data_IF_944015150360
#
_entry.id   IF_944015150360
#
_cell.length_a   1.000
_cell.length_b   1.000
_cell.length_c   1.000
_cell.angle_alpha   90.00
_cell.angle_beta   90.00
_cell.angle_gamma   90.00
#
_symmetry.space_group_name_H-M   'P 1'
#
loop_
_entity.id
_entity.type
_entity.pdbx_description
1 polymer ?
2 polymer ?
3 polymer ?
4 non-polymer ?
5 non-polymer ?
6 water ?
#
loop_
_entity_poly.entity_id
_entity_poly.type
_entity_poly.pdbx_seq_one_letter_code
_entity_poly.pdbx_strand_id
1 'polyribonucleotide' 'GGCCACCUGAC(A2M)GUCC(IU)CUCC' ?
2 'polyribonucleotide' '(GTP)GAGAGAGAAGUCAACCAGAGAAACACACCAACCCAUUGCACUCCGGGUUGGUGGUAUAUUACCUGGUACGGGGGAAACUUCGUGGUGGCCG' ?
#
# COMPACT_ATOMS: atom_id res chain seq x y z
N UNK E 6 -4.45 14.27 -18.27
CA UNK E 6 -5.80 13.62 -18.31
C UNK E 6 -6.83 14.44 -17.52
N UNK E 7 -8.03 14.55 -18.10
CA UNK E 7 -9.13 15.31 -17.52
C UNK E 7 -9.72 14.65 -16.27
N UNK E 8 -9.85 15.40 -15.17
CA UNK E 8 -10.41 14.77 -13.97
C UNK E 8 -11.83 14.31 -14.28
N UNK E 9 -12.19 13.15 -13.73
CA UNK E 9 -13.50 12.57 -13.97
C UNK E 9 -14.07 11.99 -12.67
N UNK E 10 -15.35 11.65 -12.66
CA UNK E 10 -16.00 11.05 -11.50
C UNK E 10 -15.39 9.67 -11.30
N UNK E 11 -14.99 9.06 -12.41
CA UNK E 11 -14.43 7.73 -12.38
C UNK E 11 -12.92 7.71 -12.49
N UNK E 12 -12.31 6.73 -11.83
CA UNK E 12 -10.88 6.57 -11.90
C UNK E 12 -10.60 5.19 -12.48
N UNK E 13 -9.74 5.14 -13.49
CA UNK E 13 -9.37 3.89 -14.12
C UNK E 13 -8.16 3.38 -13.38
N UNK E 14 -8.22 2.14 -12.91
CA UNK E 14 -7.10 1.55 -12.16
C UNK E 14 -6.58 0.30 -12.82
N UNK E 15 -5.28 0.24 -13.10
CA UNK E 15 -4.76 -1.00 -13.68
C UNK E 15 -3.48 -1.46 -13.02
N UNK E 16 -2.96 -2.59 -13.50
CA UNK E 16 -1.78 -3.21 -12.95
C UNK E 16 -2.22 -3.81 -11.61
N UNK E 17 -3.40 -4.43 -11.62
CA UNK E 17 -3.94 -5.09 -10.45
C UNK E 17 -3.60 -6.56 -10.60
N UNK E 18 -3.49 -7.26 -9.48
CA UNK E 18 -3.17 -8.68 -9.47
C UNK E 18 -4.29 -9.43 -10.18
N UNK E 19 -3.94 -10.14 -11.24
CA UNK E 19 -4.91 -10.87 -12.03
C UNK E 19 -5.42 -12.18 -11.44
N UNK E 20 -4.79 -12.68 -10.39
CA UNK E 20 -5.23 -13.96 -9.83
C UNK E 20 -6.32 -13.85 -8.76
N UNK E 21 -6.64 -12.63 -8.38
CA UNK E 21 -7.67 -12.38 -7.38
C UNK E 21 -9.06 -12.52 -7.94
N UNK E 22 -9.89 -13.37 -7.32
CA UNK E 22 -11.27 -13.57 -7.78
C UNK E 22 -12.02 -12.23 -7.80
N UNK E 23 -12.92 -12.11 -8.77
CA UNK E 23 -13.70 -10.90 -8.99
C UNK E 23 -14.35 -10.27 -7.75
N UNK E 24 -15.16 -11.05 -7.04
CA UNK E 24 -15.81 -10.47 -5.87
C UNK E 24 -14.85 -10.09 -4.74
N UNK E 25 -13.77 -10.84 -4.56
CA UNK E 25 -12.83 -10.47 -3.51
C UNK E 25 -12.11 -9.18 -3.92
N UNK E 26 -11.71 -9.10 -5.18
CA UNK E 26 -11.03 -7.92 -5.68
C UNK E 26 -11.92 -6.71 -5.52
N UNK E 27 -13.19 -6.91 -5.86
CA UNK E 27 -14.19 -5.86 -5.79
C UNK E 27 -14.40 -5.35 -4.37
N UNK E 28 -14.41 -6.24 -3.39
CA UNK E 28 -14.59 -5.79 -2.00
C UNK E 28 -13.32 -5.14 -1.45
N UNK E 29 -12.14 -5.68 -1.78
CA UNK E 29 -10.89 -5.09 -1.30
C UNK E 29 -10.82 -3.64 -1.78
N UNK E 30 -11.17 -3.42 -3.05
CA UNK E 30 -11.14 -2.08 -3.66
C UNK E 30 -12.07 -1.11 -2.94
N UNK E 31 -13.27 -1.59 -2.60
CA UNK E 31 -14.22 -0.75 -1.91
C UNK E 31 -13.66 -0.34 -0.57
N UNK E 32 -13.16 -1.31 0.18
CA UNK E 32 -12.59 -1.06 1.52
C UNK E 32 -11.50 0.00 1.46
N UNK E 33 -10.64 -0.13 0.47
CA UNK E 33 -9.52 0.79 0.24
C UNK E 33 -9.89 2.22 -0.15
N UNK E 34 -10.90 2.37 -1.00
CA UNK E 34 -11.29 3.70 -1.46
C UNK E 34 -12.45 4.37 -0.73
N UNK E 35 -13.22 3.60 0.04
CA UNK E 35 -14.36 4.14 0.79
C UNK E 35 -14.13 5.51 1.44
N UNK E 36 -13.07 5.63 2.22
CA UNK E 36 -12.78 6.89 2.92
C UNK E 36 -12.75 8.16 2.09
N UNK E 37 -12.71 8.03 0.77
CA UNK E 37 -12.63 9.22 -0.08
C UNK E 37 -13.96 9.83 -0.46
N UNK E 38 -15.02 9.05 -0.32
CA UNK E 38 -16.34 9.54 -0.64
C UNK E 38 -17.25 8.39 -1.01
N UNK E 39 -18.49 8.68 -1.38
CA UNK E 39 -19.42 7.64 -1.75
C UNK E 39 -19.01 7.02 -3.09
N UNK E 40 -19.13 5.71 -3.18
CA UNK E 40 -18.80 4.97 -4.38
C UNK E 40 -20.10 4.46 -5.00
N UNK E 41 -20.47 4.99 -6.16
CA UNK E 41 -21.70 4.60 -6.83
C UNK E 41 -21.67 3.18 -7.34
N UNK E 42 -20.47 2.69 -7.63
CA UNK E 42 -20.32 1.32 -8.15
C UNK E 42 -18.85 1.06 -8.47
N UNK E 43 -18.53 -0.19 -8.75
CA UNK E 43 -17.16 -0.59 -9.07
C UNK E 43 -17.20 -1.66 -10.11
N UNK E 44 -16.62 -1.40 -11.28
CA UNK E 44 -16.67 -2.40 -12.31
C UNK E 44 -15.38 -3.20 -12.47
N UNK E 45 -15.51 -4.52 -12.30
CA UNK E 45 -14.38 -5.43 -12.42
C UNK E 45 -14.76 -6.59 -13.31
N UNK E 46 -14.03 -6.77 -14.41
CA UNK E 46 -14.30 -7.91 -15.27
C UNK E 46 -12.99 -8.62 -15.46
N UNK E 47 -13.06 -9.95 -15.53
CA UNK E 47 -11.88 -10.78 -15.67
C UNK E 47 -11.75 -11.33 -17.06
N UNK E 48 -12.43 -10.67 -17.99
CA UNK E 48 -12.36 -11.06 -19.40
C UNK E 48 -10.95 -10.71 -19.84
N UNK E 49 -10.48 -11.37 -20.91
CA UNK E 49 -9.14 -11.14 -21.44
C UNK E 49 -8.75 -9.66 -21.53
N UNK E 50 -9.70 -8.84 -21.96
CA UNK E 50 -9.45 -7.41 -22.13
C UNK E 50 -9.52 -6.54 -20.87
N UNK E 51 -10.41 -6.89 -19.95
CA UNK E 51 -10.58 -6.10 -18.75
C UNK E 51 -9.79 -6.57 -17.54
N UNK E 52 -9.47 -7.86 -17.49
CA UNK E 52 -8.72 -8.40 -16.35
C UNK E 52 -7.53 -7.54 -16.04
N UNK E 53 -7.24 -7.44 -14.75
CA UNK E 53 -6.12 -6.65 -14.29
C UNK E 53 -6.56 -5.22 -14.16
N UNK E 54 -7.84 -4.95 -14.43
CA UNK E 54 -8.30 -3.57 -14.32
C UNK E 54 -9.63 -3.41 -13.60
N UNK E 55 -9.95 -2.17 -13.25
CA UNK E 55 -11.20 -1.91 -12.57
C UNK E 55 -11.52 -0.42 -12.62
N UNK E 56 -12.82 -0.09 -12.58
CA UNK E 56 -13.27 1.31 -12.58
C UNK E 56 -14.06 1.57 -11.31
N UNK E 57 -13.65 2.57 -10.55
CA UNK E 57 -14.33 2.93 -9.32
C UNK E 57 -15.07 4.23 -9.57
N UNK E 58 -16.40 4.13 -9.66
CA UNK E 58 -17.22 5.31 -9.93
C UNK E 58 -17.62 6.05 -8.66
N UNK E 59 -17.14 7.29 -8.54
CA UNK E 59 -17.41 8.14 -7.39
C UNK E 59 -18.57 9.10 -7.65
N UNK E 60 -19.27 9.44 -6.58
CA UNK E 60 -20.39 10.37 -6.65
C UNK E 60 -19.89 11.80 -6.89
N UNK E 61 -18.75 12.15 -6.31
CA UNK E 61 -18.18 13.50 -6.47
C UNK E 61 -16.77 13.47 -7.07
N UNK E 62 -16.54 14.32 -8.08
CA UNK E 62 -15.23 14.38 -8.75
C UNK E 62 -14.09 14.56 -7.76
N UNK E 63 -14.21 15.52 -6.86
CA UNK E 63 -13.17 15.79 -5.87
C UNK E 63 -12.75 14.50 -5.16
N UNK E 64 -13.70 13.58 -4.96
CA UNK E 64 -13.38 12.31 -4.30
C UNK E 64 -12.50 11.45 -5.19
N UNK E 65 -12.69 11.53 -6.49
CA UNK E 65 -11.90 10.75 -7.41
C UNK E 65 -10.49 11.31 -7.38
N UNK E 66 -10.40 12.63 -7.41
CA UNK E 66 -9.14 13.36 -7.40
C UNK E 66 -8.30 13.12 -6.13
N UNK E 67 -8.95 13.07 -4.97
CA UNK E 67 -8.24 12.84 -3.72
C UNK E 67 -7.69 11.42 -3.69
N UNK E 68 -8.52 10.47 -4.13
CA UNK E 68 -8.15 9.06 -4.14
C UNK E 68 -7.04 8.79 -5.15
N UNK E 69 -7.10 9.47 -6.29
CA UNK E 69 -6.07 9.29 -7.31
C UNK E 69 -4.71 9.69 -6.75
N UNK E 70 -4.62 10.92 -6.25
CA UNK E 70 -3.38 11.43 -5.68
C UNK E 70 -2.88 10.62 -4.48
N UNK E 71 -3.80 10.20 -3.62
CA UNK E 71 -3.44 9.46 -2.42
C UNK E 71 -3.01 8.02 -2.60
N UNK E 72 -3.65 7.35 -3.55
CA UNK E 72 -3.42 5.93 -3.78
C UNK E 72 -2.55 5.52 -4.96
N UNK E 73 -1.91 6.48 -5.60
CA UNK E 73 -1.04 6.15 -6.74
C UNK E 73 0.11 5.23 -6.29
N UNK E 74 0.20 4.05 -6.87
CA UNK E 74 1.28 3.14 -6.51
C UNK E 74 1.10 2.37 -5.21
N UNK E 75 -0.11 2.40 -4.66
CA UNK E 75 -0.39 1.70 -3.41
C UNK E 75 -0.20 0.18 -3.50
N UNK E 76 0.54 -0.41 -2.56
CA UNK E 76 0.74 -1.87 -2.65
C UNK E 76 -0.60 -2.54 -2.50
N UNK E 77 -1.04 -3.24 -3.54
CA UNK E 77 -2.31 -3.93 -3.51
C UNK E 77 -2.03 -5.32 -4.02
N UNK E 78 -2.28 -6.31 -3.17
CA UNK E 78 -2.01 -7.67 -3.56
C UNK E 78 -0.61 -7.84 -4.13
N UNK E 79 0.35 -7.07 -3.59
CA UNK E 79 1.75 -7.17 -4.00
C UNK E 79 2.15 -6.51 -5.31
N UNK E 80 1.28 -5.68 -5.86
CA UNK E 80 1.54 -4.98 -7.10
C UNK E 80 1.17 -3.54 -6.89
N UNK E 81 2.04 -2.61 -7.27
CA UNK E 81 1.77 -1.18 -7.11
C UNK E 81 0.64 -0.72 -8.05
N UNK E 82 -0.43 -0.25 -7.44
CA UNK E 82 -1.63 0.22 -8.14
C UNK E 82 -1.39 1.42 -9.05
N UNK E 83 -1.79 1.32 -10.32
CA UNK E 83 -1.65 2.47 -11.22
C UNK E 83 -3.02 3.11 -11.37
N UNK E 84 -3.10 4.42 -11.14
CA UNK E 84 -4.39 5.09 -11.21
C UNK E 84 -4.44 6.34 -12.06
N UNK E 85 -5.44 6.41 -12.93
CA UNK E 85 -5.64 7.61 -13.74
C UNK E 85 -7.13 7.91 -13.85
N UNK E 86 -7.47 9.10 -14.30
CA UNK E 86 -8.88 9.46 -14.46
C UNK E 86 -9.37 8.67 -15.66
N UNK E 87 -10.66 8.35 -15.69
CA UNK E 87 -11.16 7.60 -16.84
C UNK E 87 -11.15 8.54 -18.04
N UNK E 88 -10.98 7.99 -19.24
CA UNK E 88 -10.96 8.83 -20.46
C UNK E 88 -12.31 9.49 -20.69
N UNK E 89 -13.40 8.73 -20.52
CA UNK E 89 -14.75 9.25 -20.70
C UNK E 89 -15.63 8.85 -19.53
N UNK E 90 -16.72 9.58 -19.35
CA UNK E 90 -17.65 9.31 -18.27
C UNK E 90 -18.24 7.91 -18.34
N UNK E 91 -18.51 7.34 -17.17
CA UNK E 91 -19.14 6.02 -17.10
C UNK E 91 -20.60 6.30 -17.38
N UNK E 92 -21.30 5.33 -17.96
CA UNK E 92 -22.71 5.53 -18.29
C UNK E 92 -23.59 6.11 -17.18
N UNK E 93 -23.54 5.56 -15.97
CA UNK E 93 -24.41 6.08 -14.90
C UNK E 93 -24.10 7.52 -14.56
N UNK E 94 -23.00 8.05 -15.10
CA UNK E 94 -22.63 9.44 -14.85
C UNK E 94 -23.08 10.31 -16.03
N UNK E 95 -22.89 9.80 -17.24
CA UNK E 95 -23.29 10.50 -18.45
C UNK E 95 -24.81 10.55 -18.51
N UNK E 96 -25.43 9.39 -18.45
CA UNK E 96 -26.89 9.27 -18.47
C UNK E 96 -27.54 9.94 -17.27
N UNK E 97 -26.80 10.82 -16.60
CA UNK E 97 -27.31 11.51 -15.43
C UNK E 97 -27.49 13.00 -15.74
N UNK F 6 18.97 -8.15 -1.36
CA UNK F 6 19.91 -8.88 -0.45
C UNK F 6 19.31 -10.26 -0.10
N UNK F 7 19.97 -10.98 0.78
CA UNK F 7 19.47 -12.28 1.21
C UNK F 7 18.21 -12.10 2.08
N UNK F 8 17.28 -13.05 2.01
CA UNK F 8 16.10 -12.90 2.85
C UNK F 8 16.61 -12.83 4.29
N UNK F 9 15.97 -12.03 5.14
CA UNK F 9 16.40 -11.89 6.53
C UNK F 9 15.23 -11.72 7.52
N UNK F 10 15.45 -12.06 8.80
CA UNK F 10 14.41 -11.93 9.83
C UNK F 10 13.98 -10.49 9.99
N UNK F 11 14.92 -9.59 9.69
CA UNK F 11 14.67 -8.17 9.80
C UNK F 11 14.56 -7.43 8.46
N UNK F 12 13.65 -6.48 8.37
CA UNK F 12 13.53 -5.71 7.14
C UNK F 12 14.04 -4.32 7.45
N UNK F 13 14.72 -3.73 6.47
CA UNK F 13 15.28 -2.39 6.61
C UNK F 13 14.27 -1.52 5.89
N UNK F 14 13.83 -0.44 6.53
CA UNK F 14 12.83 0.44 5.93
C UNK F 14 13.36 1.86 5.99
N UNK F 15 13.39 2.55 4.86
CA UNK F 15 13.86 3.91 4.90
C UNK F 15 12.96 4.79 4.04
N UNK F 16 13.29 6.07 3.99
CA UNK F 16 12.50 7.04 3.25
C UNK F 16 11.26 7.31 4.11
N UNK F 17 11.49 7.33 5.42
CA UNK F 17 10.46 7.59 6.41
C UNK F 17 10.45 9.08 6.70
N UNK F 18 9.29 9.62 7.05
CA UNK F 18 9.15 11.03 7.37
C UNK F 18 9.98 11.31 8.62
N UNK F 19 10.93 12.22 8.50
CA UNK F 19 11.81 12.56 9.61
C UNK F 19 11.22 13.49 10.67
N UNK F 20 10.04 14.05 10.41
CA UNK F 20 9.46 14.94 11.40
C UNK F 20 8.65 14.22 12.47
N UNK F 21 8.35 12.94 12.25
CA UNK F 21 7.57 12.15 13.19
C UNK F 21 8.31 11.63 14.42
N UNK F 22 7.71 11.85 15.59
CA UNK F 22 8.28 11.40 16.85
C UNK F 22 8.45 9.89 16.87
N UNK F 23 9.51 9.45 17.55
CA UNK F 23 9.87 8.04 17.65
C UNK F 23 8.76 7.10 18.15
N UNK F 24 8.14 7.43 19.28
CA UNK F 24 7.07 6.58 19.82
C UNK F 24 5.93 6.51 18.81
N UNK F 25 5.57 7.67 18.26
CA UNK F 25 4.53 7.71 17.27
C UNK F 25 4.93 6.86 16.06
N UNK F 26 6.21 6.92 15.67
CA UNK F 26 6.65 6.14 14.53
C UNK F 26 6.67 4.62 14.82
N UNK F 27 7.19 4.22 15.98
CA UNK F 27 7.23 2.78 16.29
C UNK F 27 5.82 2.23 16.33
N UNK F 28 4.92 2.96 17.00
CA UNK F 28 3.53 2.55 17.12
C UNK F 28 2.84 2.37 15.77
N UNK F 29 2.99 3.34 14.86
CA UNK F 29 2.35 3.19 13.53
C UNK F 29 2.97 2.01 12.79
N UNK F 30 4.28 1.86 12.89
CA UNK F 30 4.95 0.75 12.21
C UNK F 30 4.39 -0.60 12.68
N UNK F 31 4.20 -0.73 13.98
CA UNK F 31 3.68 -2.01 14.51
C UNK F 31 2.24 -2.22 14.01
N UNK F 32 1.47 -1.15 14.01
CA UNK F 32 0.08 -1.23 13.55
C UNK F 32 -0.02 -1.78 12.14
N UNK F 33 0.77 -1.24 11.22
CA UNK F 33 0.71 -1.71 9.82
C UNK F 33 1.53 -2.95 9.50
N UNK F 34 2.41 -3.39 10.41
CA UNK F 34 3.21 -4.58 10.16
C UNK F 34 2.86 -5.83 10.98
N UNK F 35 2.14 -5.66 12.08
CA UNK F 35 1.75 -6.79 12.93
C UNK F 35 1.09 -7.97 12.21
N UNK F 36 0.27 -7.70 11.21
CA UNK F 36 -0.44 -8.77 10.48
C UNK F 36 0.41 -9.82 9.75
N UNK F 37 1.69 -9.54 9.50
CA UNK F 37 2.53 -10.50 8.77
C UNK F 37 3.14 -11.57 9.65
N UNK F 38 3.04 -11.39 10.96
CA UNK F 38 3.59 -12.37 11.90
C UNK F 38 4.06 -11.67 13.15
N UNK F 39 4.44 -12.43 14.18
CA UNK F 39 4.89 -11.78 15.42
C UNK F 39 6.11 -10.93 15.11
N UNK F 40 6.13 -9.75 15.72
CA UNK F 40 7.20 -8.79 15.60
C UNK F 40 7.96 -8.85 16.94
N UNK F 41 9.29 -9.03 16.91
CA UNK F 41 10.06 -9.12 18.15
C UNK F 41 10.49 -7.77 18.65
N UNK F 42 10.73 -6.84 17.75
CA UNK F 42 11.14 -5.49 18.14
C UNK F 42 11.21 -4.61 16.90
N UNK F 43 11.23 -3.31 17.11
CA UNK F 43 11.28 -2.35 16.03
C UNK F 43 12.23 -1.30 16.52
N UNK F 44 13.38 -1.12 15.85
CA UNK F 44 14.35 -0.11 16.29
C UNK F 44 14.26 1.15 15.45
N UNK F 45 14.04 2.27 16.10
CA UNK F 45 13.95 3.54 15.41
C UNK F 45 14.78 4.55 16.16
N UNK F 46 15.66 5.24 15.45
CA UNK F 46 16.43 6.28 16.09
C UNK F 46 16.39 7.52 15.19
N UNK F 47 16.36 8.69 15.82
CA UNK F 47 16.30 9.96 15.11
C UNK F 47 17.65 10.69 15.04
N UNK F 48 18.72 9.96 15.34
CA UNK F 48 20.06 10.53 15.26
C UNK F 48 20.36 10.86 13.80
N UNK F 49 21.36 11.71 13.59
CA UNK F 49 21.76 12.10 12.24
C UNK F 49 21.80 10.96 11.25
N UNK F 50 22.57 9.93 11.59
CA UNK F 50 22.72 8.81 10.67
C UNK F 50 21.60 7.80 10.60
N UNK F 51 20.83 7.67 11.67
CA UNK F 51 19.76 6.68 11.66
C UNK F 51 18.36 7.23 11.44
N UNK F 52 18.21 8.55 11.40
CA UNK F 52 16.88 9.15 11.17
C UNK F 52 16.37 8.82 9.78
N UNK F 53 15.04 8.69 9.66
CA UNK F 53 14.41 8.36 8.39
C UNK F 53 14.39 6.87 8.14
N UNK F 54 14.86 6.09 9.10
CA UNK F 54 14.91 4.64 8.90
C UNK F 54 14.41 3.93 10.14
N UNK F 55 14.21 2.63 10.01
CA UNK F 55 13.76 1.81 11.13
C UNK F 55 13.97 0.36 10.80
N UNK F 56 14.26 -0.44 11.83
CA UNK F 56 14.46 -1.86 11.60
C UNK F 56 13.28 -2.56 12.25
N UNK F 57 12.66 -3.47 11.51
CA UNK F 57 11.54 -4.19 12.04
C UNK F 57 11.96 -5.64 12.06
N UNK F 58 12.13 -6.19 13.26
CA UNK F 58 12.58 -7.56 13.41
C UNK F 58 11.44 -8.53 13.60
N UNK F 59 11.30 -9.44 12.64
CA UNK F 59 10.25 -10.44 12.65
C UNK F 59 10.80 -11.71 13.27
N UNK F 60 9.89 -12.54 13.79
CA UNK F 60 10.25 -13.79 14.42
C UNK F 60 10.51 -14.84 13.37
N UNK F 61 9.81 -14.72 12.25
CA UNK F 61 9.98 -15.68 11.18
C UNK F 61 10.36 -14.99 9.88
N UNK F 62 11.36 -15.53 9.19
CA UNK F 62 11.81 -14.94 7.94
C UNK F 62 10.63 -14.87 6.99
N UNK F 63 9.87 -15.96 6.91
CA UNK F 63 8.69 -15.99 6.02
C UNK F 63 7.85 -14.74 6.25
N UNK F 64 7.80 -14.28 7.49
CA UNK F 64 7.03 -13.09 7.80
C UNK F 64 7.68 -11.83 7.22
N UNK F 65 9.02 -11.81 7.19
CA UNK F 65 9.74 -10.66 6.67
C UNK F 65 9.54 -10.55 5.17
N UNK F 66 9.65 -11.68 4.48
CA UNK F 66 9.47 -11.70 3.04
C UNK F 66 8.08 -11.22 2.66
N UNK F 67 7.09 -11.58 3.46
CA UNK F 67 5.72 -11.19 3.20
C UNK F 67 5.53 -9.71 3.35
N UNK F 68 6.00 -9.16 4.45
CA UNK F 68 5.88 -7.72 4.64
C UNK F 68 6.59 -6.98 3.50
N UNK F 69 7.83 -7.36 3.21
CA UNK F 69 8.60 -6.73 2.14
C UNK F 69 7.86 -6.68 0.80
N UNK F 70 7.44 -7.85 0.33
CA UNK F 70 6.72 -7.97 -0.91
C UNK F 70 5.33 -7.33 -0.95
N UNK F 71 4.78 -6.99 0.21
CA UNK F 71 3.43 -6.46 0.24
C UNK F 71 3.25 -5.05 0.73
N UNK F 72 4.33 -4.46 1.24
CA UNK F 72 4.24 -3.10 1.76
C UNK F 72 5.23 -2.19 1.05
N UNK F 73 5.78 -2.67 -0.06
CA UNK F 73 6.74 -1.85 -0.81
C UNK F 73 6.06 -0.59 -1.34
N UNK F 74 6.44 0.56 -0.82
CA UNK F 74 5.85 1.80 -1.32
C UNK F 74 4.65 2.32 -0.56
N UNK F 75 4.21 1.56 0.43
CA UNK F 75 3.06 1.94 1.24
C UNK F 75 3.07 3.41 1.69
N UNK F 76 1.97 4.14 1.44
CA UNK F 76 1.88 5.56 1.83
C UNK F 76 2.12 5.60 3.32
N UNK F 77 2.91 6.54 3.81
CA UNK F 77 3.21 6.58 5.24
C UNK F 77 3.68 7.95 5.66
N UNK F 78 2.81 8.67 6.36
CA UNK F 78 3.13 10.01 6.80
C UNK F 78 3.56 10.86 5.61
N UNK F 79 2.90 10.65 4.48
CA UNK F 79 3.15 11.40 3.24
C UNK F 79 4.33 11.00 2.38
N UNK F 80 4.98 9.89 2.70
CA UNK F 80 6.11 9.41 1.90
C UNK F 80 5.95 7.91 1.64
N UNK F 81 6.24 7.46 0.41
CA UNK F 81 6.13 6.05 0.02
C UNK F 81 7.34 5.30 0.58
N UNK F 82 7.15 4.58 1.67
CA UNK F 82 8.24 3.88 2.33
C UNK F 82 8.98 2.87 1.49
N UNK F 83 10.30 2.81 1.69
CA UNK F 83 11.14 1.86 0.96
C UNK F 83 11.62 0.77 1.92
N UNK F 84 11.52 -0.47 1.46
CA UNK F 84 11.84 -1.66 2.26
C UNK F 84 12.82 -2.62 1.61
N UNK F 85 13.76 -3.13 2.42
CA UNK F 85 14.74 -4.11 1.95
C UNK F 85 15.03 -5.05 3.13
N UNK F 86 15.65 -6.19 2.87
CA UNK F 86 16.03 -7.06 3.97
C UNK F 86 17.23 -6.38 4.59
N UNK F 87 17.50 -6.63 5.86
CA UNK F 87 18.65 -6.02 6.50
C UNK F 87 19.85 -6.77 5.95
N UNK F 88 20.99 -6.10 5.83
CA UNK F 88 22.18 -6.77 5.32
C UNK F 88 22.64 -7.84 6.28
N UNK F 89 22.59 -7.54 7.58
CA UNK F 89 23.03 -8.48 8.62
C UNK F 89 21.98 -8.76 9.71
N UNK F 90 22.03 -9.97 10.26
CA UNK F 90 21.11 -10.35 11.33
C UNK F 90 21.14 -9.33 12.45
N UNK F 91 19.98 -9.04 13.02
CA UNK F 91 19.96 -8.12 14.14
C UNK F 91 20.51 -8.92 15.31
N UNK F 92 21.08 -8.25 16.31
CA UNK F 92 21.62 -8.98 17.45
C UNK F 92 20.72 -10.05 18.10
N UNK F 93 19.47 -9.71 18.44
CA UNK F 93 18.61 -10.70 19.11
C UNK F 93 18.37 -11.96 18.31
N UNK F 94 18.51 -11.86 16.99
CA UNK F 94 18.31 -13.03 16.13
C UNK F 94 19.60 -13.82 16.05
N UNK F 95 20.71 -13.11 16.06
CA UNK F 95 22.03 -13.73 15.97
C UNK F 95 22.41 -14.39 17.29
N UNK F 96 21.94 -13.81 18.40
CA UNK F 96 22.22 -14.32 19.74
C UNK F 96 21.35 -15.48 20.18
N UNK F 97 20.48 -16.00 19.32
CA UNK F 97 19.64 -17.13 19.71
C UNK F 97 20.38 -18.45 19.52
X LIG G 1 -41.80 -11.20 -40.43
X LIG H 1 -31.71 -44.42 -21.72
X LIG I 1 -20.34 2.11 -24.75
X LIG J 1 0.69 -3.63 -25.25
X LIG K 1 -36.81 -45.20 -25.13
X LIG L 1 -20.75 -38.54 -20.90
X LIG M 1 -17.20 -36.11 -19.43
X LIG N 1 -29.34 -22.12 -29.01
X LIG O 1 -33.81 -20.59 -35.22
X LIG P 1 -0.44 -19.48 -25.42
X LIG Q 1 -20.47 -18.16 -28.68
X LIG R 1 -11.90 -33.01 -20.50
X LIG S 1 -34.98 -33.85 -44.22
X LIG T 1 -9.50 -22.84 -21.01
X LIG U 1 -35.51 -67.85 -36.85
X LIG V 1 -37.47 -48.06 -30.59
X LIG W 1 44.88 0.72 41.17
X LIG X 1 22.46 32.70 46.62
X LIG Y 1 24.46 9.92 0.51
X LIG Z 1 27.08 -4.67 17.02
X LIG AA 1 26.52 31.63 51.35
X LIG BA 1 27.27 16.33 28.23
X LIG CA 1 30.27 35.76 52.06
X LIG DA 1 22.66 14.92 30.67
X LIG EA 1 20.10 28.14 41.11
X LIG FA 1 18.55 20.57 16.37
X LIG GA 1 19.78 23.09 17.60
X LIG HA 1 40.77 37.09 31.39
X LIG IA 1 14.75 18.55 4.93
X LIG JA 1 40.88 42.80 46.09
X LIG KA 1 -1.89 9.46 -21.42
X LIG LA 1 18.50 12.86 18.35
X LIG MA 1 7.82 -3.21 19.48
X LIG NA 1 14.44 1.83 19.29
X LIG OA 1 11.24 11.50 19.20
#
# INVERSE_FOLDING_TARGET
MAVPETRPNHTIYINNLNEKIKKDELKKSLHAIFSRFGQILDILVSRSLKMRGQAFVIFKEVSSATNALRSMQGFPFYDKPMRIQYAKTDSDIIAKMKGT
MAVPETRPNHTIYINNLNEKIKKDELKKSLHAIFSRFGQILDILVSRSLKMRGQAFVIFKEVSSATNALRSMQGFPFYDKPMRIQYAKTDSDIIAKMKGT
CA CA
CA CA
CA CA
CA CA
CA CA
CA CA
CA CA
CA CA
CA CA
CA CA
CA CA
CA CA
CA CA
CA CA
CA CA
CA CA
CA CA
CA CA
CA CA
CA CA
CA CA
CA CA
CA CA
CA CA
CA CA
CA CA
CA CA
CA CA
CA CA
CA CA
CA CA
CA CA
CA CA
CL CL
CL CL
#
